data_IF_907555829006
#
_entry.id   IF_907555829006
#
_cell.length_a   1.000
_cell.length_b   1.000
_cell.length_c   1.000
_cell.angle_alpha   90.00
_cell.angle_beta   90.00
_cell.angle_gamma   90.00
#
_symmetry.space_group_name_H-M   'P 1'
#
loop_
_entity.id
_entity.type
_entity.pdbx_description
1 polymer ?
#
# COMPACT_ATOMS: atom_id res chain seq x y z
N UNK A 1 -2.59 52.61 -21.21
CA UNK A 1 -3.82 52.13 -20.36
C UNK A 1 -4.50 50.80 -20.67
N UNK A 2 -4.61 50.05 -19.92
CA UNK A 2 -3.82 48.97 -19.15
C UNK A 2 -3.80 47.47 -19.80
N UNK A 3 -2.55 46.83 -20.04
CA UNK A 3 -2.28 45.69 -19.82
C UNK A 3 -2.78 44.73 -18.50
N UNK A 4 -3.94 44.27 -19.02
CA UNK A 4 -4.20 43.34 -17.97
C UNK A 4 -3.69 41.90 -18.31
N UNK A 5 -2.19 42.56 -17.31
CA UNK A 5 -2.07 40.85 -16.34
C UNK A 5 -2.85 40.22 -15.96
N UNK A 6 -3.74 39.17 -16.35
CA UNK A 6 -4.37 38.07 -15.49
C UNK A 6 -3.39 37.20 -15.16
N UNK A 7 -2.29 37.31 -13.90
CA UNK A 7 -2.08 36.28 -13.25
C UNK A 7 -3.07 35.33 -12.99
N UNK A 8 -3.13 34.26 -13.49
CA UNK A 8 -4.06 33.22 -13.49
C UNK A 8 -3.66 32.60 -12.03
N UNK A 9 -4.59 32.50 -11.36
CA UNK A 9 -4.21 32.03 -10.22
C UNK A 9 -3.75 30.97 -9.92
N UNK A 10 -2.65 30.42 -8.90
CA UNK A 10 -2.28 28.94 -8.72
C UNK A 10 -3.61 28.46 -7.90
N UNK A 11 -4.19 28.17 -8.40
CA UNK A 11 -5.14 27.23 -8.05
C UNK A 11 -4.71 25.78 -7.45
N UNK A 12 -4.54 26.12 -6.85
CA UNK A 12 -3.18 24.88 -5.69
C UNK A 12 -4.06 23.78 -5.74
N UNK A 13 -5.15 23.16 -6.06
CA UNK A 13 -5.96 21.91 -5.08
C UNK A 13 -5.34 21.56 -4.17
N UNK A 14 -6.12 21.40 -3.02
CA UNK A 14 -6.09 20.77 -1.51
C UNK A 14 -4.81 19.38 -1.90
N UNK A 15 -4.80 18.35 -2.94
CA UNK A 15 -4.02 17.53 -2.96
C UNK A 15 -2.21 18.12 -3.08
N UNK A 16 -2.12 19.25 -3.64
CA UNK A 16 -0.29 19.71 -4.41
C UNK A 16 0.10 19.87 -3.40
N UNK A 17 -0.66 20.88 -2.10
CA UNK A 17 -0.14 21.41 -0.87
C UNK A 17 -0.08 19.86 0.36
N UNK A 18 -0.28 19.01 0.17
CA UNK A 18 0.24 17.94 0.68
C UNK A 18 1.70 17.66 1.16
N UNK A 19 2.57 17.82 2.56
CA UNK A 19 3.49 17.67 2.63
C UNK A 19 3.26 15.86 3.12
N UNK A 20 3.94 15.29 1.38
CA UNK A 20 3.94 13.84 1.96
C UNK A 20 5.05 13.07 2.75
N UNK A 21 6.27 13.84 2.93
CA UNK A 21 7.65 13.62 4.25
C UNK A 21 7.02 13.83 5.39
N UNK A 22 5.86 14.71 5.73
CA UNK A 22 5.39 14.56 7.58
C UNK A 22 4.36 13.67 7.40
N UNK A 23 3.00 13.01 6.49
CA UNK A 23 2.26 12.15 5.77
C UNK A 23 3.14 10.75 6.60
N UNK A 24 4.16 10.35 5.16
CA UNK A 24 5.13 9.39 5.33
C UNK A 24 5.82 9.17 6.99
N UNK A 25 6.45 10.08 7.43
CA UNK A 25 6.83 10.16 8.64
C UNK A 25 5.93 9.75 9.83
N UNK A 26 4.25 10.03 9.59
CA UNK A 26 3.72 9.84 10.61
C UNK A 26 3.39 8.42 10.73
N UNK A 27 2.77 7.76 9.21
CA UNK A 27 2.48 6.42 9.43
C UNK A 27 3.66 5.44 9.37
N UNK A 28 5.38 5.72 9.60
CA UNK A 28 6.37 5.09 9.61
C UNK A 28 6.40 5.15 11.73
N UNK A 29 5.95 6.10 11.85
CA UNK A 29 6.72 6.42 13.58
C UNK A 29 5.31 5.20 14.22
N UNK A 30 4.28 5.22 13.69
CA UNK A 30 2.95 4.30 14.15
C UNK A 30 3.79 3.17 14.08
N UNK A 31 4.11 2.46 12.27
CA UNK A 31 4.72 1.00 12.13
C UNK A 31 5.58 0.85 13.46
N UNK A 32 6.63 1.47 13.40
CA UNK A 32 7.44 1.35 14.22
C UNK A 32 7.56 0.94 15.60
N UNK A 33 6.14 1.83 15.86
CA UNK A 33 5.55 1.52 17.20
C UNK A 33 4.87 0.05 17.14
N UNK A 34 4.27 -0.03 16.11
CA UNK A 34 3.45 -2.10 15.81
C UNK A 34 4.38 -2.95 16.16
N UNK A 35 5.85 -2.94 15.58
CA UNK A 35 7.17 -3.29 15.24
C UNK A 35 7.35 -3.58 16.76
N UNK A 36 8.00 -2.92 17.60
CA UNK A 36 8.09 -3.12 18.65
C UNK A 36 7.60 -3.60 19.42
N UNK A 37 6.34 -3.14 19.51
CA UNK A 37 4.84 -3.41 20.89
C UNK A 37 5.16 -5.39 20.00
N UNK A 38 5.28 -5.62 19.10
CA UNK A 38 4.81 -7.18 18.55
C UNK A 38 6.41 -7.88 18.93
N UNK A 39 7.21 -7.64 18.25
CA UNK A 39 8.49 -7.85 19.32
C UNK A 39 8.85 -8.06 20.31
N UNK A 40 8.00 -7.37 21.24
CA UNK A 40 8.16 -7.86 22.98
C UNK A 40 6.48 -8.43 23.00
N UNK A 41 5.91 -8.94 22.45
CA UNK A 41 4.74 -9.67 22.20
C UNK A 41 3.84 -8.98 23.15
N UNK A 42 3.40 -7.44 22.96
CA UNK A 42 2.62 -6.61 24.01
C UNK A 42 1.19 -6.58 22.62
N UNK A 43 0.58 -7.40 22.38
CA UNK A 43 -0.70 -7.80 21.84
C UNK A 43 -1.83 -6.90 21.99
N UNK A 44 -1.91 -6.38 23.24
CA UNK A 44 -3.21 -5.80 23.15
C UNK A 44 -2.69 -4.10 23.02
N UNK A 45 -1.61 -3.69 23.04
CA UNK A 45 -0.79 -2.92 22.30
C UNK A 45 -0.63 -2.27 20.89
N UNK A 46 -0.61 -3.78 20.31
CA UNK A 46 -0.46 -3.82 19.03
C UNK A 46 -2.02 -3.59 18.24
N UNK A 47 -2.64 -4.39 19.00
CA UNK A 47 -3.91 -4.23 18.57
C UNK A 47 -4.66 -2.76 18.57
N UNK A 48 -4.37 -1.82 19.46
CA UNK A 48 -4.71 -0.33 19.54
C UNK A 48 -4.11 0.28 18.77
N UNK A 49 -2.45 -0.16 18.61
CA UNK A 49 -1.68 0.94 17.26
C UNK A 49 -2.27 0.28 16.17
N UNK A 50 -2.59 -0.69 15.69
CA UNK A 50 -3.21 -1.08 14.04
C UNK A 50 -4.58 0.15 14.18
N UNK A 51 -5.45 -0.46 15.04
CA UNK A 51 -6.82 0.59 15.24
C UNK A 51 -6.72 2.01 15.19
N UNK A 52 -5.24 2.50 15.79
CA UNK A 52 -4.94 3.65 15.82
C UNK A 52 -4.40 3.91 13.70
N UNK A 53 -3.60 3.13 13.51
CA UNK A 53 -3.16 3.46 12.24
C UNK A 53 -4.18 3.55 10.70
N UNK A 54 -5.11 2.29 11.20
CA UNK A 54 -6.59 2.27 10.54
C UNK A 54 -7.28 3.42 10.71
N UNK A 55 -7.02 4.44 11.37
CA UNK A 55 -8.44 5.10 11.90
C UNK A 55 -7.76 6.59 11.23
N UNK A 56 -6.15 7.00 11.01
CA UNK A 56 -5.03 8.11 10.92
C UNK A 56 -5.15 8.31 9.43
N UNK A 57 -5.81 10.09 9.22
CA UNK A 57 -5.91 10.72 8.27
C UNK A 57 -4.67 10.55 7.25
N UNK A 58 -3.08 10.32 7.83
CA UNK A 58 -1.48 9.78 7.31
C UNK A 58 -2.17 8.38 6.73
N UNK A 59 -2.49 7.66 7.30
CA UNK A 59 -2.43 6.26 6.56
C UNK A 59 -3.22 6.26 5.60
N UNK A 60 -4.59 7.24 5.49
CA UNK A 60 -5.17 7.21 4.74
C UNK A 60 -4.66 7.71 3.47
N UNK A 61 -4.38 9.27 3.28
CA UNK A 61 -3.51 9.75 2.40
C UNK A 61 -2.53 8.97 1.73
N UNK A 62 -1.64 8.30 2.11
CA UNK A 62 -0.64 7.74 2.18
C UNK A 62 -1.49 6.62 1.10
N UNK A 63 -2.35 5.93 1.57
CA UNK A 63 -3.15 4.70 0.64
C UNK A 63 -3.72 5.39 -0.91
N UNK A 64 -4.23 6.37 -0.20
CA UNK A 64 -4.81 7.22 -1.47
C UNK A 64 -3.68 6.78 -2.63
N UNK A 65 -2.59 7.89 -2.30
CA UNK A 65 -1.44 8.02 -3.37
C UNK A 65 -1.27 6.91 -3.62
N UNK A 66 -0.98 5.90 -2.91
CA UNK A 66 -0.58 4.57 -3.79
C UNK A 66 -1.32 3.98 -4.58
N UNK A 67 -2.11 4.22 -4.07
CA UNK A 67 -3.08 3.21 -5.50
C UNK A 67 -3.32 3.94 -6.43
N UNK A 68 -3.63 5.58 -6.83
CA UNK A 68 -3.80 6.35 -7.41
C UNK A 68 -2.22 6.96 -8.30
N UNK A 69 -2.21 6.71 -7.42
CA UNK A 69 -0.08 7.40 -7.95
C UNK A 69 0.66 6.54 -8.36
N UNK A 70 0.99 5.45 -7.58
CA UNK A 70 2.39 4.76 -7.83
C UNK A 70 2.21 3.34 -8.25
N UNK A 71 0.96 2.78 -7.97
CA UNK A 71 0.38 1.46 -8.40
C UNK A 71 0.16 1.23 -10.21
N UNK A 72 0.85 0.24 -10.81
CA UNK A 72 0.87 0.23 -12.49
C UNK A 72 -0.80 0.12 -12.71
N UNK A 73 -1.99 -0.79 -11.98
CA UNK A 73 -2.87 -0.39 -12.34
C UNK A 73 -3.59 0.65 -11.91
N UNK A 74 -3.30 1.61 -11.64
CA UNK A 74 -4.11 2.98 -11.17
C UNK A 74 -5.08 3.60 -12.13
N UNK A 75 -4.85 3.32 -13.03
CA UNK A 75 -5.69 3.56 -14.53
C UNK A 75 -7.08 2.69 -15.06
N UNK A 76 -6.42 1.55 -14.14
CA UNK A 76 -7.54 0.44 -14.29
C UNK A 76 -8.57 -0.10 -13.35
N UNK A 77 -10.16 0.00 -13.84
CA UNK A 77 -11.48 0.33 -12.69
C UNK A 77 -11.71 -1.00 -12.49
N UNK A 78 -12.64 -1.12 -11.41
CA UNK A 78 -13.16 -1.69 -10.79
C UNK A 78 -14.39 -1.90 -11.61
N UNK A 79 -15.37 -2.71 -11.23
CA UNK A 79 -16.63 -3.69 -11.46
C UNK A 79 -17.90 -1.65 -11.34
N UNK A 80 -17.35 -0.60 -11.01
CA UNK A 80 -17.94 0.43 -10.78
C UNK A 80 -17.29 1.24 -12.08
N UNK A 81 -16.22 0.79 -12.61
CA UNK A 81 -16.02 1.68 -14.03
C UNK A 81 -15.50 2.63 -13.53
N UNK A 82 -14.82 3.32 -12.29
CA UNK A 82 -14.37 4.60 -11.83
C UNK A 82 -12.53 4.13 -11.26
N UNK A 83 -12.29 5.46 -12.07
CA UNK A 83 -10.74 6.00 -12.02
C UNK A 83 -10.42 7.22 -11.01
N UNK A 84 -9.26 6.90 -10.38
CA UNK A 84 -9.24 8.72 -8.98
C UNK A 84 -8.17 9.22 -9.58
N UNK A 85 -7.88 10.14 -10.87
CA UNK A 85 -7.02 10.42 -11.65
C UNK A 85 -6.86 11.91 -11.00
N UNK A 86 -7.90 12.67 -10.84
CA UNK A 86 -7.70 13.76 -10.69
C UNK A 86 -7.57 14.63 -9.04
N UNK A 87 -6.92 15.54 -8.59
CA UNK A 87 -6.68 15.81 -6.84
C UNK A 87 -8.05 16.07 -6.50
N UNK A 88 -8.91 16.31 -7.05
CA UNK A 88 -10.95 16.19 -6.52
C UNK A 88 -11.48 15.00 -6.18
N UNK A 89 -11.19 13.70 -7.29
CA UNK A 89 -11.57 12.60 -7.14
C UNK A 89 -10.80 12.19 -5.74
N UNK A 90 -9.34 12.36 -5.72
CA UNK A 90 -8.62 11.78 -4.68
C UNK A 90 -9.24 12.52 -3.07
N UNK A 91 -9.50 13.41 -3.41
CA UNK A 91 -9.66 14.48 -1.78
C UNK A 91 -11.07 13.86 -1.68
N UNK A 92 -12.19 13.48 -2.75
CA UNK A 92 -13.48 13.15 -2.37
C UNK A 92 -13.63 11.25 -1.63
N UNK A 93 -12.51 10.63 -2.61
CA UNK A 93 -12.01 9.13 -1.89
C UNK A 93 -11.66 9.16 -0.21
N UNK A 94 -11.00 10.65 0.15
CA UNK A 94 -10.65 10.47 1.57
C UNK A 94 -12.36 11.20 2.39
N UNK A 95 -12.81 11.88 1.51
CA UNK A 95 -14.02 12.55 2.62
C UNK A 95 -15.14 11.32 2.26
N UNK A 96 -15.08 10.26 1.54
CA UNK A 96 -16.09 9.05 1.70
C UNK A 96 -15.84 8.72 2.67
N UNK A 97 -15.62 8.27 3.55
CA UNK A 97 -15.13 7.72 5.22
C UNK A 97 -14.48 6.87 4.81
N UNK A 98 -13.07 6.31 4.16
CA UNK A 98 -12.37 5.28 4.62
C UNK A 98 -12.45 4.55 6.39
N UNK A 99 -13.55 3.99 6.59
CA UNK A 99 -13.81 3.40 7.87
C UNK A 99 -13.84 1.74 7.59
N UNK A 100 -13.28 1.56 8.63
CA UNK A 100 -13.57 -0.47 8.83
C UNK A 100 -15.24 -0.34 9.25
N UNK A 101 -15.64 0.06 9.78
CA UNK A 101 -16.80 0.30 10.43
C UNK A 101 -18.09 -0.04 9.16
N UNK A 102 -18.74 -0.43 9.19
CA UNK A 102 -20.22 -0.71 7.99
C UNK A 102 -19.30 -0.44 6.91
N UNK A 103 -17.69 -0.90 6.67
CA UNK A 103 -17.77 -0.79 5.01
C UNK A 103 -18.39 -2.13 4.72
N UNK A 104 -18.56 -2.07 3.34
CA UNK A 104 -18.95 -3.22 2.51
C UNK A 104 -18.27 -3.41 0.98
N UNK A 105 -17.36 -4.17 1.22
CA UNK A 105 -16.50 -4.19 -0.29
C UNK A 105 -17.10 -4.58 -1.32
N UNK A 106 -16.87 -4.07 -2.26
CA UNK A 106 -17.83 -4.70 -4.00
C UNK A 106 -17.29 -5.76 -4.64
N UNK A 107 -18.38 -6.17 -5.22
CA UNK A 107 -17.22 -7.52 -5.88
C UNK A 107 -16.24 -7.37 -7.05
N UNK A 108 -15.44 -8.09 -7.46
CA UNK A 108 -14.06 -7.98 -7.86
C UNK A 108 -14.51 -8.20 -9.49
N UNK A 109 -14.29 -7.28 -10.40
CA UNK A 109 -14.10 -7.03 -11.69
C UNK A 109 -13.40 -8.31 -12.22
N UNK A 110 -14.05 -9.10 -12.96
CA UNK A 110 -12.73 -10.24 -13.53
C UNK A 110 -12.66 -10.14 -14.67
N UNK A 111 -11.28 -10.53 -15.24
CA UNK A 111 -10.65 -9.92 -16.42
C UNK A 111 -9.59 -11.42 -16.47
N UNK A 112 -9.65 -11.60 -17.96
CA UNK A 112 -8.94 -12.83 -18.37
C UNK A 112 -7.85 -12.02 -19.11
N UNK A 113 -6.39 -12.57 -18.84
CA UNK A 113 -5.34 -12.39 -19.30
C UNK A 113 -4.77 -13.57 -19.84
N UNK A 114 -4.05 -13.73 -21.55
CA UNK A 114 -3.95 -14.68 -22.11
C UNK A 114 -2.82 -14.98 -21.34
N UNK A 115 -2.21 -16.57 -21.15
CA UNK A 115 -0.88 -17.17 -21.17
C UNK A 115 -0.06 -17.44 -22.55
N UNK A 116 1.09 -17.42 -22.49
CA UNK A 116 1.72 -18.26 -24.06
C UNK A 116 1.05 -19.91 -24.11
N UNK A 117 0.59 -20.51 -23.17
CA UNK A 117 0.26 -22.12 -23.68
C UNK A 117 -1.00 -22.23 -23.70
N UNK A 118 -2.00 -20.82 -24.23
CA UNK A 118 -3.47 -20.79 -25.05
C UNK A 118 -4.43 -20.81 -23.67
N UNK A 119 -4.21 -21.01 -22.31
CA UNK A 119 -4.65 -20.56 -21.17
C UNK A 119 -5.11 -19.82 -20.89
N UNK A 120 -6.13 -18.94 -19.92
CA UNK A 120 -6.30 -17.38 -19.47
C UNK A 120 -6.15 -17.32 -17.79
N UNK A 121 -5.33 -16.82 -17.47
CA UNK A 121 -5.04 -16.70 -16.16
C UNK A 121 -6.26 -15.57 -15.61
N UNK A 122 -7.09 -15.90 -14.90
CA UNK A 122 -8.07 -14.73 -14.49
C UNK A 122 -7.79 -13.65 -13.32
N UNK A 123 -8.04 -12.63 -13.75
CA UNK A 123 -7.21 -11.56 -12.71
C UNK A 123 -8.49 -10.85 -11.89
N UNK A 124 -8.69 -10.39 -11.15
CA UNK A 124 -9.83 -9.73 -10.23
C UNK A 124 -9.09 -8.66 -9.09
N UNK A 125 -10.08 -7.34 -10.21
CA UNK A 125 -9.98 -5.67 -9.79
C UNK A 125 -10.38 -4.92 -9.59
N UNK A 126 -10.46 -5.11 -8.35
CA UNK A 126 -11.18 -5.09 -7.08
C UNK A 126 -11.23 -3.22 -7.35
N UNK A 127 -12.29 -2.54 -6.65
CA UNK A 127 -13.18 -0.75 -6.61
C UNK A 127 -11.94 -0.19 -6.36
N UNK A 128 -11.48 1.15 -6.85
CA UNK A 128 -10.04 2.06 -6.39
C UNK A 128 -10.66 1.97 -4.88
N UNK A 129 -11.82 2.14 -4.00
CA UNK A 129 -12.47 2.15 -2.53
C UNK A 129 -11.89 1.42 -2.31
N UNK A 130 -12.01 -0.05 -2.33
CA UNK A 130 -11.39 -1.25 -1.80
C UNK A 130 -10.23 -1.66 -1.85
N UNK A 131 -9.40 -1.35 -2.80
CA UNK A 131 -8.23 -1.14 -3.17
C UNK A 131 -7.39 -0.12 -1.88
N UNK A 132 -7.70 1.32 -1.81
CA UNK A 132 -7.53 2.11 -0.80
C UNK A 132 -7.83 1.10 0.74
N UNK A 133 -8.81 0.64 0.95
CA UNK A 133 -9.24 -0.22 2.35
C UNK A 133 -8.15 -1.39 2.18
N UNK A 134 -7.73 -2.11 1.53
CA UNK A 134 -6.80 -2.70 1.83
C UNK A 134 -5.73 -2.19 1.74
N UNK A 135 -5.19 -1.50 1.00
CA UNK A 135 -3.77 -0.66 1.57
C UNK A 135 -3.43 0.16 2.95
N UNK A 136 -4.33 0.18 3.37
CA UNK A 136 -4.79 1.00 4.60
C UNK A 136 -4.69 0.06 5.75
N UNK A 137 -5.46 -1.32 5.61
CA UNK A 137 -5.06 -2.57 5.95
C UNK A 137 -4.00 -3.18 5.96
N UNK A 138 -3.41 -3.36 5.19
CA UNK A 138 -1.81 -3.79 4.85
C UNK A 138 -0.82 -3.53 5.89
N UNK A 139 -1.06 -1.63 5.28
CA UNK A 139 0.19 -0.72 6.25
C UNK A 139 -0.43 -0.89 8.13
N UNK A 140 -1.52 -1.49 8.62
CA UNK A 140 -1.80 -1.86 9.62
C UNK A 140 -0.76 -3.54 10.30
N UNK A 141 -0.91 -3.96 9.35
CA UNK A 141 -0.86 -5.47 9.42
C UNK A 141 0.64 -5.86 9.22
N UNK A 142 1.62 -5.38 8.15
CA UNK A 142 2.64 -5.29 8.03
C UNK A 142 3.74 -5.65 9.05
N UNK A 143 3.95 -4.23 9.64
CA UNK A 143 4.96 -4.26 11.00
C UNK A 143 4.48 -5.41 12.16
N UNK A 144 3.36 -5.67 12.19
CA UNK A 144 3.82 -7.18 13.27
C UNK A 144 4.20 -8.49 12.35
N UNK A 145 3.67 -8.48 11.12
CA UNK A 145 4.01 -9.88 10.70
C UNK A 145 5.37 -9.76 10.40
N UNK A 146 6.18 -8.89 9.81
CA UNK A 146 7.26 -8.46 9.76
C UNK A 146 8.61 -8.62 10.97
N UNK A 147 8.15 -8.90 12.65
CA UNK A 147 8.49 -9.20 13.43
C UNK A 147 8.01 -10.22 13.70
N UNK A 148 7.57 -11.08 12.95
CA UNK A 148 7.31 -12.19 13.22
C UNK A 148 7.93 -13.37 11.99
N UNK A 149 8.15 -12.96 10.98
CA UNK A 149 8.56 -13.03 10.05
C UNK A 149 9.97 -14.13 9.90
N UNK A 150 9.99 -15.33 9.62
CA UNK A 150 11.64 -15.85 9.33
C UNK A 150 12.17 -15.05 8.28
N UNK A 151 13.31 -15.60 8.61
CA UNK A 151 14.56 -14.79 7.56
C UNK A 151 15.01 -14.80 6.11
N UNK A 152 14.77 -16.20 6.41
CA UNK A 152 14.57 -17.17 4.47
C UNK A 152 13.22 -16.58 3.78
N UNK A 153 12.50 -15.87 4.42
CA UNK A 153 11.24 -15.49 3.35
C UNK A 153 11.33 -14.69 2.75
N UNK A 154 10.84 -14.33 1.51
CA UNK A 154 11.31 -13.07 0.72
C UNK A 154 10.25 -12.64 0.06
N UNK A 155 8.77 -13.35 0.00
CA UNK A 155 7.83 -13.30 -1.35
C UNK A 155 7.18 -12.31 -0.52
N UNK A 156 6.89 -10.57 -1.31
CA UNK A 156 6.30 -9.79 -1.25
C UNK A 156 6.39 -9.29 0.38
N UNK A 157 7.76 -9.05 0.63
CA UNK A 157 8.23 -8.27 1.81
C UNK A 157 8.92 -7.01 1.47
N UNK A 158 8.94 -5.69 2.06
CA UNK A 158 9.41 -4.90 2.35
C UNK A 158 10.78 -5.01 2.48
N UNK A 159 11.65 -4.36 1.20
CA UNK A 159 13.41 -4.38 1.10
C UNK A 159 13.34 -5.50 0.88
N UNK A 160 12.46 -6.80 0.10
CA UNK A 160 13.12 -8.00 -0.31
C UNK A 160 12.60 -8.34 -1.46
N UNK A 161 13.56 -9.11 -2.30
CA UNK A 161 13.05 -9.28 -3.81
C UNK A 161 13.70 -11.00 -4.01
N UNK A 162 13.39 -11.53 -4.98
CA UNK A 162 12.93 -12.81 -5.71
C UNK A 162 14.89 -12.93 -5.76
N UNK A 163 15.65 -11.57 -5.68
CA UNK A 163 17.27 -12.02 -6.04
C UNK A 163 17.65 -12.65 -4.55
N UNK A 164 17.47 -12.19 -3.63
CA UNK A 164 17.92 -12.08 -2.42
C UNK A 164 17.38 -13.47 -2.08
N UNK A 165 16.38 -14.22 -2.84
CA UNK A 165 16.42 -15.78 -2.42
C UNK A 165 17.24 -16.75 -3.02
N UNK A 166 17.79 -16.02 -4.05
CA UNK A 166 18.50 -16.55 -5.15
C UNK A 166 20.00 -16.93 -4.59
N UNK A 167 20.50 -15.31 -4.05
CA UNK A 167 21.68 -14.86 -3.58
C UNK A 167 21.98 -15.66 -2.13
N UNK A 168 20.80 -15.94 -1.12
CA UNK A 168 20.85 -17.03 -0.06
C UNK A 168 21.17 -18.42 -0.50
N UNK A 169 20.41 -19.00 -1.82
CA UNK A 169 20.39 -20.22 -2.49
C UNK A 169 21.83 -20.43 -2.17
N UNK A 170 22.06 -19.68 -3.02
CA UNK A 170 23.45 -19.77 -4.00
C UNK A 170 24.54 -19.74 -2.64
N UNK A 171 24.31 -19.11 -1.69
CA UNK A 171 25.27 -18.76 -0.88
C UNK A 171 25.20 -20.19 0.19
N UNK A 172 24.52 -20.45 0.49
CA UNK A 172 24.38 -21.78 1.17
C UNK A 172 24.94 -22.97 0.51
N UNK A 173 24.72 -23.03 -0.73
CA UNK A 173 24.86 -24.37 -1.08
C UNK A 173 26.26 -23.98 -1.99
N UNK A 174 26.93 -23.10 -2.25
CA UNK A 174 28.29 -22.80 -2.45
C UNK A 174 28.79 -22.93 -1.12
N UNK A 175 29.41 -23.58 -0.07
CA UNK A 175 29.89 -23.12 0.63
C UNK A 175 30.23 -24.88 0.21
N UNK A 176 31.41 -24.81 -0.73
CA UNK A 176 32.48 -25.70 -1.25
C UNK A 176 34.14 -25.82 0.26
N UNK A 177 33.52 -26.50 1.10
CA UNK A 177 34.59 -27.01 2.09
C UNK A 177 33.96 -27.25 3.64
N UNK A 178 33.73 -28.34 3.63
CA UNK A 178 34.01 -29.06 4.90
C UNK A 178 32.51 -30.40 5.05
N UNK A 179 32.68 -31.86 4.74
CA UNK A 179 33.72 -32.19 5.06
C UNK A 179 34.58 -33.15 4.47
N UNK A 180 35.53 -34.01 4.64
CA UNK A 180 36.21 -34.94 3.91
C UNK A 180 35.02 -36.37 4.48
N UNK A 181 34.71 -37.48 3.64
CA UNK A 181 34.53 -38.51 4.07
C UNK A 181 35.98 -39.74 3.67
#
# INVERSE_FOLDING_TARGET
MPCIEQTSGRDLTAWSAIDWTAVAGTVRRLQGRIFRAAARGEMARVKNLQKLLVRSRAAKLLAIRQVTQENDGKHTPGIDRVVCDTPEARLALLQDGLSLQGYQPQPVRRVYIPKANGQRRPLGIPTMKDRTMQAIVKMALEPEWESRFEANSYGFRPGRSCHDAIEALHTTLNHQGCSAW
#
